data_IF_041051047649
#
_entry.id   IF_041051047649
#
_cell.length_a   1.000
_cell.length_b   1.000
_cell.length_c   1.000
_cell.angle_alpha   90.00
_cell.angle_beta   90.00
_cell.angle_gamma   90.00
#
_symmetry.space_group_name_H-M   'P 1'
#
loop_
_entity.id
_entity.type
_entity.pdbx_description
1 polymer ?
#
# COMPACT_ATOMS: atom_id res chain seq x y z
N UNK A 1 -4.23 -2.83 -6.48
CA UNK A 1 -4.10 -4.11 -6.26
C UNK A 1 -3.09 -4.35 -5.30
N UNK A 2 -2.85 -4.40 -4.08
CA UNK A 2 -2.19 -4.57 -3.28
C UNK A 2 -2.02 -5.95 -3.18
N UNK A 3 -0.93 -6.80 -3.68
CA UNK A 3 -0.82 -8.22 -3.58
C UNK A 3 0.37 -8.55 -2.20
N UNK A 4 -0.26 -8.37 -1.19
CA UNK A 4 0.48 -8.70 0.20
C UNK A 4 0.13 -9.47 1.19
N UNK A 5 1.63 -10.45 1.62
CA UNK A 5 1.59 -11.03 2.55
C UNK A 5 1.07 -13.02 1.79
N UNK A 6 2.12 -13.36 1.20
CA UNK A 6 2.32 -14.67 1.10
C UNK A 6 2.94 -15.57 2.69
N UNK A 7 2.15 -16.16 3.38
CA UNK A 7 2.40 -16.60 4.85
C UNK A 7 2.84 -18.41 4.15
N UNK A 8 4.13 -18.41 3.99
CA UNK A 8 4.29 -19.37 4.12
C UNK A 8 5.64 -20.32 4.73
N UNK A 9 4.75 -21.66 5.85
CA UNK A 9 5.47 -21.90 6.39
C UNK A 9 6.85 -22.63 5.27
N UNK A 10 8.24 -21.86 5.20
CA UNK A 10 8.79 -21.88 4.49
C UNK A 10 10.62 -21.63 5.60
N UNK A 11 11.77 -22.32 5.56
CA UNK A 11 13.00 -22.20 6.33
C UNK A 11 13.73 -21.57 5.34
N UNK A 12 14.18 -20.10 5.53
CA UNK A 12 14.88 -19.60 4.91
C UNK A 12 16.13 -19.11 5.72
N UNK A 13 16.98 -19.19 4.96
CA UNK A 13 18.51 -17.94 5.59
C UNK A 13 19.35 -18.46 6.98
N UNK A 14 20.40 -18.88 6.89
CA UNK A 14 21.40 -18.67 7.75
C UNK A 14 22.22 -17.02 6.85
N UNK A 15 23.17 -17.20 7.41
CA UNK A 15 23.88 -16.33 7.49
C UNK A 15 25.19 -16.54 6.32
N UNK A 16 25.26 -16.15 5.39
CA UNK A 16 26.31 -16.06 4.17
C UNK A 16 26.36 -17.18 2.88
N UNK A 17 25.55 -17.72 2.96
CA UNK A 17 26.28 -19.01 2.08
C UNK A 17 24.64 -19.42 1.16
N UNK A 18 24.87 -18.29 -0.31
CA UNK A 18 24.01 -18.52 -1.48
C UNK A 18 24.27 -16.94 -1.65
N UNK A 19 23.44 -16.91 -3.29
CA UNK A 19 23.59 -15.78 -4.35
C UNK A 19 22.90 -15.07 -3.58
N UNK A 20 23.33 -13.91 -3.60
CA UNK A 20 22.44 -12.42 -2.65
C UNK A 20 22.13 -12.20 -4.09
N UNK A 21 20.56 -12.17 -4.57
CA UNK A 21 20.49 -11.38 -5.86
C UNK A 21 19.37 -9.95 -5.42
N UNK A 22 18.66 -9.58 -6.48
CA UNK A 22 17.44 -8.63 -6.51
C UNK A 22 16.53 -9.35 -5.44
N UNK A 23 16.18 -10.46 -5.62
CA UNK A 23 15.05 -11.37 -4.74
C UNK A 23 15.43 -11.50 -3.64
N UNK A 24 16.55 -11.54 -2.68
CA UNK A 24 17.11 -12.50 -1.42
C UNK A 24 17.69 -11.11 -1.03
N UNK A 25 18.07 -10.68 0.06
CA UNK A 25 19.41 -9.90 0.89
C UNK A 25 20.14 -10.98 1.70
N UNK A 26 20.67 -10.58 2.51
CA UNK A 26 22.10 -11.15 2.93
C UNK A 26 21.19 -11.10 4.66
N UNK A 27 20.64 -11.02 4.88
CA UNK A 27 20.07 -10.45 6.29
C UNK A 27 18.89 -11.56 7.21
N UNK A 28 18.72 -12.87 6.51
CA UNK A 28 17.93 -13.54 6.73
C UNK A 28 18.41 -14.35 7.77
N UNK A 29 17.80 -15.68 8.56
CA UNK A 29 17.72 -16.14 9.95
C UNK A 29 17.94 -18.08 9.90
N UNK A 30 18.72 -18.57 9.83
CA UNK A 30 18.46 -20.04 9.54
C UNK A 30 19.57 -20.56 8.08
N UNK A 31 19.49 -21.58 8.06
CA UNK A 31 19.59 -22.55 6.79
C UNK A 31 18.65 -22.59 5.57
N UNK A 32 19.05 -22.36 4.15
CA UNK A 32 18.02 -22.68 3.27
C UNK A 32 17.59 -23.92 3.33
N UNK A 33 16.43 -24.28 3.32
CA UNK A 33 16.05 -26.11 2.78
C UNK A 33 15.53 -25.79 1.40
N UNK A 34 15.35 -26.89 0.90
CA UNK A 34 14.24 -26.89 -0.54
C UNK A 34 12.96 -26.33 -0.76
N UNK A 35 11.83 -25.93 0.55
CA UNK A 35 11.17 -25.21 0.36
C UNK A 35 11.32 -24.06 0.15
N UNK A 36 12.69 -23.67 0.80
CA UNK A 36 13.31 -22.31 0.58
C UNK A 36 13.58 -21.83 -0.94
N UNK A 37 14.38 -22.81 -1.44
CA UNK A 37 14.97 -22.34 -2.67
C UNK A 37 13.40 -22.31 -3.85
N UNK A 38 12.33 -24.02 -3.55
CA UNK A 38 11.31 -22.98 -4.27
C UNK A 38 10.61 -21.60 -4.34
N UNK A 39 10.80 -20.87 -2.91
CA UNK A 39 10.10 -20.11 -2.92
C UNK A 39 11.44 -18.69 -3.32
N UNK A 40 12.72 -18.97 -3.55
CA UNK A 40 13.90 -18.07 -4.12
C UNK A 40 13.22 -17.94 -5.99
N UNK A 41 13.17 -19.46 -6.12
CA UNK A 41 12.80 -19.59 -7.51
C UNK A 41 11.63 -18.92 -7.69
N UNK A 42 10.33 -18.86 -7.33
CA UNK A 42 8.93 -17.84 -7.10
C UNK A 42 9.77 -16.45 -7.49
N UNK A 43 10.37 -16.29 -6.34
CA UNK A 43 10.51 -14.54 -6.53
C UNK A 43 11.30 -14.22 -7.74
N UNK A 44 12.19 -14.69 -8.04
CA UNK A 44 13.06 -14.68 -9.13
C UNK A 44 12.05 -14.31 -10.32
N UNK A 45 10.67 -15.61 -10.50
CA UNK A 45 10.27 -15.90 -12.04
C UNK A 45 8.96 -14.47 -11.58
N UNK A 46 8.47 -13.94 -10.68
CA UNK A 46 7.76 -13.03 -10.08
C UNK A 46 7.79 -11.99 -9.82
N UNK A 47 9.80 -11.74 -10.15
CA UNK A 47 10.08 -10.16 -10.22
C UNK A 47 9.70 -9.95 -8.52
N UNK A 48 9.96 -10.56 -7.37
CA UNK A 48 9.84 -10.39 -6.05
C UNK A 48 10.98 -10.38 -5.30
N UNK A 49 10.50 -9.65 -4.44
CA UNK A 49 12.09 -9.25 -2.92
C UNK A 49 11.03 -9.77 -1.79
N UNK A 50 12.59 -10.53 -1.30
CA UNK A 50 11.94 -11.12 0.19
C UNK A 50 12.46 -10.18 1.27
N UNK A 51 11.44 -9.34 1.53
CA UNK A 51 11.91 -7.65 2.29
C UNK A 51 12.71 -8.04 3.37
N UNK A 52 11.92 -8.80 4.31
CA UNK A 52 13.15 -9.30 5.68
C UNK A 52 14.14 -9.77 5.82
N UNK A 53 14.78 -9.73 4.64
CA UNK A 53 16.38 -10.55 4.43
C UNK A 53 16.88 -9.11 4.13
N UNK A 54 16.74 -7.92 3.35
CA UNK A 54 17.12 -6.55 3.22
C UNK A 54 17.57 -5.62 4.56
N UNK A 55 17.30 -6.15 5.42
CA UNK A 55 17.45 -4.84 6.36
C UNK A 55 18.43 -5.70 7.58
N UNK A 56 19.36 -5.28 7.78
CA UNK A 56 19.80 -5.36 9.05
C UNK A 56 19.67 -5.61 10.30
N UNK A 57 19.34 -6.10 10.83
CA UNK A 57 18.15 -6.20 12.68
C UNK A 57 19.35 -7.17 13.23
N UNK A 58 19.15 -6.96 14.39
CA UNK A 58 19.40 -8.12 15.19
C UNK A 58 18.24 -9.37 15.70
N UNK A 59 19.22 -10.33 16.23
CA UNK A 59 18.87 -11.88 15.45
C UNK A 59 17.48 -12.29 16.07
N UNK A 60 17.29 -11.17 17.48
CA UNK A 60 16.14 -11.46 18.24
C UNK A 60 14.85 -10.76 16.95
N UNK A 61 15.71 -10.23 16.21
CA UNK A 61 14.35 -10.02 15.19
C UNK A 61 14.18 -10.29 13.63
N UNK A 62 14.68 -11.27 13.77
CA UNK A 62 14.55 -12.10 12.05
C UNK A 62 14.06 -13.60 12.35
N UNK A 63 14.22 -13.94 13.37
CA UNK A 63 13.16 -14.89 13.78
C UNK A 63 11.49 -14.58 13.62
N UNK A 64 11.08 -15.45 12.89
CA UNK A 64 9.61 -14.87 13.03
C UNK A 64 8.30 -16.32 13.96
N UNK A 65 9.17 -17.51 13.99
CA UNK A 65 8.37 -18.32 15.05
C UNK A 65 9.45 -19.15 15.79
N UNK A 66 8.92 -19.35 17.25
CA UNK A 66 9.39 -20.19 18.07
C UNK A 66 9.13 -21.39 18.28
N UNK A 67 10.39 -22.88 17.86
CA UNK A 67 9.62 -24.17 18.50
C UNK A 67 9.19 -24.08 19.64
N UNK A 68 7.77 -24.86 20.14
CA UNK A 68 8.03 -25.29 21.77
C UNK A 68 8.89 -25.40 22.51
N UNK A 69 8.82 -25.12 23.65
CA UNK A 69 10.26 -25.16 24.67
C UNK A 69 11.38 -24.29 24.45
N UNK A 70 10.84 -23.66 23.39
CA UNK A 70 12.09 -22.19 22.54
C UNK A 70 13.46 -22.59 22.56
N UNK A 71 13.61 -23.76 22.31
CA UNK A 71 14.82 -24.78 21.79
C UNK A 71 15.35 -23.85 20.77
N UNK A 72 14.83 -23.82 19.81
CA UNK A 72 14.62 -23.62 18.11
C UNK A 72 14.07 -22.26 17.88
N UNK A 73 14.84 -21.81 17.29
CA UNK A 73 13.99 -20.37 16.40
C UNK A 73 14.02 -20.03 14.86
N UNK A 74 12.95 -19.83 14.10
CA UNK A 74 13.35 -19.71 12.86
C UNK A 74 12.42 -18.75 12.01
N UNK A 75 12.85 -18.35 10.95
CA UNK A 75 12.42 -17.50 10.21
C UNK A 75 11.34 -18.09 9.03
N UNK A 76 9.96 -18.15 9.28
CA UNK A 76 8.72 -18.62 8.21
C UNK A 76 8.33 -17.73 7.75
N UNK A 77 8.04 -16.43 8.30
CA UNK A 77 6.80 -15.57 7.87
C UNK A 77 8.13 -14.63 6.65
N UNK A 78 7.01 -14.04 5.72
CA UNK A 78 7.89 -13.53 4.91
C UNK A 78 6.88 -12.50 4.50
N UNK A 79 7.31 -11.06 3.86
CA UNK A 79 6.56 -9.97 3.58
C UNK A 79 7.30 -9.85 1.77
N UNK A 80 6.52 -10.29 1.28
CA UNK A 80 7.13 -10.19 -0.16
C UNK A 80 6.64 -9.09 -1.24
N UNK A 81 7.42 -8.24 -1.92
CA UNK A 81 6.83 -6.97 -2.55
C UNK A 81 8.09 -7.03 -3.97
N UNK A 82 7.00 -6.64 -4.85
CA UNK A 82 7.73 -6.49 -6.01
C UNK A 82 8.69 -5.33 -6.58
N UNK A 83 9.76 -6.32 -7.11
CA UNK A 83 11.19 -5.29 -7.01
C UNK A 83 11.36 -3.66 -7.06
N UNK A 84 9.89 -3.73 -8.02
CA UNK A 84 10.01 -2.00 -8.52
C UNK A 84 9.53 -1.37 -7.15
N UNK A 85 8.89 -1.49 -6.88
CA UNK A 85 8.79 -1.13 -5.48
C UNK A 85 9.37 -1.07 -4.28
N UNK A 86 11.45 -1.62 -4.36
CA UNK A 86 12.18 -1.95 -3.28
C UNK A 86 12.43 -0.90 -2.49
N UNK A 87 12.44 0.45 -3.65
CA UNK A 87 12.53 1.66 -2.60
C UNK A 87 11.97 2.36 -2.04
N UNK A 88 10.91 1.65 -1.79
CA UNK A 88 9.24 2.64 -1.19
C UNK A 88 9.86 1.64 0.21
N UNK A 89 10.01 0.35 0.19
CA UNK A 89 10.34 -0.75 1.79
C UNK A 89 11.28 0.68 2.35
N UNK A 90 11.35 0.44 3.48
CA UNK A 90 12.36 1.01 4.30
C UNK A 90 12.54 0.68 5.79
N UNK A 91 11.92 -0.53 5.88
CA UNK A 91 12.30 -1.47 6.88
C UNK A 91 11.47 -2.80 7.19
N UNK A 92 11.82 -3.59 7.59
CA UNK A 92 11.16 -4.64 7.02
C UNK A 92 11.78 -6.03 8.75
N UNK A 93 10.87 -6.10 9.45
CA UNK A 93 11.55 -6.80 11.00
C UNK A 93 10.63 -7.85 11.58
N UNK A 94 10.95 -8.90 12.33
CA UNK A 94 10.15 -9.50 13.43
C UNK A 94 9.91 -8.20 14.68
N UNK A 95 8.69 -8.87 15.32
CA UNK A 95 8.56 -7.69 16.46
C UNK A 95 8.43 -9.17 18.10
N UNK A 96 9.08 -9.77 18.71
CA UNK A 96 8.83 -10.85 19.46
C UNK A 96 8.63 -10.06 21.12
N UNK A 97 7.50 -10.32 21.37
CA UNK A 97 7.21 -9.79 22.38
C UNK A 97 5.64 -8.94 21.81
N UNK A 98 5.55 -8.54 20.98
CA UNK A 98 4.35 -8.25 20.37
C UNK A 98 3.60 -9.84 21.50
N UNK A 99 1.98 -9.07 22.16
CA UNK A 99 1.57 -10.13 22.90
C UNK A 99 0.23 -10.88 21.96
N UNK A 100 0.52 -11.88 21.23
CA UNK A 100 -0.29 -11.89 19.91
C UNK A 100 -1.10 -13.59 20.30
N UNK A 101 -0.60 -14.01 21.48
CA UNK A 101 -1.25 -15.46 21.91
C UNK A 101 -0.76 -16.38 21.35
N UNK A 102 0.51 -16.42 20.51
CA UNK A 102 1.02 -17.25 19.27
C UNK A 102 2.27 -17.86 19.41
N UNK A 103 2.96 -18.29 19.11
CA UNK A 103 3.97 -19.06 18.50
C UNK A 103 5.29 -18.18 18.05
N UNK A 104 3.75 -17.49 16.78
CA UNK A 104 4.41 -17.05 15.35
C UNK A 104 5.12 -15.16 16.27
N UNK A 105 5.63 -14.82 15.69
CA UNK A 105 6.25 -13.39 15.95
C UNK A 105 5.37 -12.36 14.77
N UNK A 106 4.67 -11.37 15.33
CA UNK A 106 4.10 -10.42 14.44
C UNK A 106 5.57 -9.80 13.66
N UNK A 107 5.23 -10.08 11.97
CA UNK A 107 6.34 -9.39 11.10
C UNK A 107 5.39 -8.07 10.89
N UNK A 108 6.39 -7.23 10.43
CA UNK A 108 5.85 -5.81 10.44
C UNK A 108 6.99 -5.17 8.94
N UNK A 109 6.36 -4.28 8.27
CA UNK A 109 7.50 -3.55 6.93
C UNK A 109 6.75 -2.33 7.20
N UNK A 110 7.81 -1.15 7.01
CA UNK A 110 7.54 -0.15 6.91
C UNK A 110 7.82 0.42 5.59
N UNK A 111 6.55 1.12 4.89
CA UNK A 111 6.92 1.91 3.44
C UNK A 111 6.55 3.22 3.67
N UNK A 112 7.50 3.95 2.56
CA UNK A 112 7.04 4.94 2.48
C UNK A 112 6.77 5.19 0.26
N UNK A 113 4.99 5.01 0.40
CA UNK A 113 4.41 5.59 -0.53
C UNK A 113 4.53 6.85 -0.81
N UNK A 114 4.56 7.31 -2.34
CA UNK A 114 4.65 8.61 -2.98
C UNK A 114 3.18 8.64 -4.04
N UNK A 115 2.24 8.74 -3.14
CA UNK A 115 0.59 9.50 -4.19
C UNK A 115 1.15 10.13 -5.06
N UNK A 116 0.74 10.12 -6.70
CA UNK A 116 0.38 11.36 -7.43
C UNK A 116 -0.58 11.58 -7.56
N UNK A 117 -0.87 13.34 -6.67
CA UNK A 117 -1.69 13.90 -6.74
C UNK A 117 -2.52 14.31 -8.30
N UNK A 118 -3.39 13.22 -8.82
CA UNK A 118 -4.02 13.51 -10.59
C UNK A 118 -4.74 14.49 -9.97
N UNK A 119 -4.17 16.00 -10.41
CA UNK A 119 -5.12 16.46 -10.98
C UNK A 119 -6.33 16.66 -11.86
N UNK A 120 -7.68 16.63 -11.30
CA UNK A 120 -8.48 16.31 -12.00
C UNK A 120 -8.44 17.79 -13.26
N UNK A 121 -8.78 17.36 -14.49
CA UNK A 121 -8.84 18.35 -15.47
C UNK A 121 -9.57 18.95 -15.27
N UNK A 122 -9.74 20.47 -15.20
CA UNK A 122 -10.62 21.34 -14.82
C UNK A 122 -12.19 21.10 -16.27
N UNK A 123 -13.31 20.89 -16.18
CA UNK A 123 -13.65 20.45 -16.75
C UNK A 123 -14.03 22.01 -17.20
N UNK A 124 -13.88 22.55 -18.15
CA UNK A 124 -14.18 23.91 -18.93
C UNK A 124 -15.76 23.71 -18.99
N UNK A 125 -16.85 24.00 -17.97
CA UNK A 125 -18.56 24.74 -18.11
C UNK A 125 -18.51 25.20 -19.32
N UNK A 126 -18.64 24.16 -20.44
CA UNK A 126 -19.08 24.85 -21.44
C UNK A 126 -21.06 25.37 -21.76
N UNK A 127 -20.89 26.64 -21.39
CA UNK A 127 -22.61 27.37 -21.80
C UNK A 127 -23.07 26.26 -22.70
N UNK A 128 -24.51 26.08 -22.48
CA UNK A 128 -25.29 25.39 -23.48
C UNK A 128 -26.19 27.18 -23.92
N UNK A 129 -25.67 27.23 -25.71
CA UNK A 129 -25.94 28.30 -25.86
C UNK A 129 -27.36 28.39 -26.33
N UNK A 130 -28.35 27.01 -26.66
CA UNK A 130 -29.42 26.79 -26.84
C UNK A 130 -30.35 27.12 -25.73
N UNK A 131 -29.58 26.66 -24.46
CA UNK A 131 -30.29 26.85 -23.50
C UNK A 131 -30.87 28.07 -22.95
N UNK A 132 -29.39 28.78 -22.99
CA UNK A 132 -29.16 29.96 -22.51
C UNK A 132 -30.51 30.76 -23.34
N UNK A 133 -30.61 31.07 -24.41
CA UNK A 133 -31.73 31.48 -25.22
C UNK A 133 -33.36 31.15 -24.61
N UNK A 134 -33.47 29.96 -24.51
CA UNK A 134 -34.73 29.90 -23.71
C UNK A 134 -35.06 30.16 -22.16
N UNK A 135 -33.57 30.08 -21.32
CA UNK A 135 -34.12 30.15 -20.28
C UNK A 135 -34.20 32.07 -20.07
N UNK A 136 -33.42 32.63 -20.87
CA UNK A 136 -33.50 34.60 -21.14
C UNK A 136 -34.94 34.87 -21.23
N UNK A 137 -35.64 34.28 -21.99
CA UNK A 137 -36.98 34.92 -22.25
C UNK A 137 -38.14 34.54 -21.31
N UNK A 138 -37.27 33.34 -20.72
CA UNK A 138 -38.48 33.39 -19.19
C UNK A 138 -37.54 33.98 -17.98
N UNK A 139 -36.62 34.23 -17.72
CA UNK A 139 -35.73 35.19 -16.95
C UNK A 139 -35.82 36.52 -17.26
N UNK A 140 -36.43 37.26 -18.34
CA UNK A 140 -36.87 38.50 -18.78
C UNK A 140 -38.04 38.87 -18.23
N UNK A 141 -39.07 37.86 -18.78
CA UNK A 141 -40.77 37.92 -17.99
C UNK A 141 -40.92 37.70 -16.65
N UNK A 142 -40.00 36.94 -16.32
CA UNK A 142 -40.29 36.88 -14.70
C UNK A 142 -39.30 38.13 -14.15
N UNK A 143 -38.24 38.84 -14.82
CA UNK A 143 -37.79 40.47 -13.87
C UNK A 143 -38.75 40.98 -14.05
N UNK A 144 -39.26 41.43 -15.07
CA UNK A 144 -40.50 42.09 -16.11
C UNK A 144 -41.76 42.22 -14.72
N UNK A 145 -42.11 40.65 -14.38
CA UNK A 145 -43.44 41.00 -13.45
C UNK A 145 -43.47 41.19 -12.07
N UNK A 146 -42.16 40.97 -11.68
CA UNK A 146 -41.09 41.70 -10.47
C UNK A 146 -41.50 43.42 -10.58
N UNK A 147 -40.80 43.67 -11.15
CA UNK A 147 -40.65 45.44 -11.34
C UNK A 147 -42.22 46.05 -11.67
N UNK A 148 -42.91 45.72 -12.01
CA UNK A 148 -43.97 45.51 -12.51
C UNK A 148 -45.10 46.00 -10.91
N UNK A 149 -45.31 44.95 -10.19
CA UNK A 149 -44.97 44.59 -8.74
C UNK A 149 -44.81 45.37 -7.99
N UNK A 150 -43.29 45.78 -8.02
CA UNK A 150 -43.04 46.45 -7.11
C UNK A 150 -43.22 48.32 -7.48
N UNK A 151 -43.32 48.70 -8.28
CA UNK A 151 -44.03 49.61 -8.72
C UNK A 151 -45.02 50.07 -8.67
N UNK A 152 -46.45 49.10 -8.88
CA UNK A 152 -47.89 48.79 -7.93
C UNK A 152 -47.76 49.04 -6.17
N UNK A 153 -46.74 49.32 -5.61
CA UNK A 153 -46.12 49.01 -4.31
C UNK A 153 -46.03 50.53 -4.21
N UNK A 154 -45.46 51.12 -4.60
CA UNK A 154 -45.18 52.32 -4.36
C UNK A 154 -45.76 53.31 -4.66
N UNK A 155 -46.86 52.89 -5.70
CA UNK A 155 -47.93 53.93 -6.17
C UNK A 155 -49.17 54.27 -4.68
N UNK A 156 -49.44 53.38 -4.13
CA UNK A 156 -50.32 53.02 -3.28
C UNK A 156 -50.03 53.36 -1.71
N UNK A 157 -48.81 54.60 -1.86
CA UNK A 157 -48.46 54.94 -0.36
C UNK A 157 -48.90 56.70 -0.72
#
# INVERSE_FOLDING_TARGET
MWDFVLQLLIHLFGKGEGEHGRDVGKYGHGRRNERGEKLVEFCKEKKLMVTNTWFEQENRRRYTWKQPGDTNRYQLDYILVRQRYRNSVKKSCSYPGADVGSDHNLVMMKIKVKHKVLKKAKIKKRWNLEKLEEVNTEFQRGVEERLVKKAAVETTE
#
